data_IF_009155951333
#
_entry.id   IF_009155951333
#
_cell.length_a   1.000
_cell.length_b   1.000
_cell.length_c   1.000
_cell.angle_alpha   90.00
_cell.angle_beta   90.00
_cell.angle_gamma   90.00
#
_symmetry.space_group_name_H-M   'P 1'
#
loop_
_entity.id
_entity.type
_entity.pdbx_description
1 polymer ?
#
# COMPACT_ATOMS: atom_id res chain seq x y z
N UNK A 1 31.44 8.80 7.62
CA UNK A 1 30.73 7.65 7.22
C UNK A 1 30.43 6.86 8.23
N UNK A 2 29.18 6.70 8.27
CA UNK A 2 28.18 5.88 9.56
C UNK A 2 28.60 4.32 9.43
N UNK A 3 28.72 3.89 10.68
CA UNK A 3 28.98 2.34 10.44
C UNK A 3 27.93 1.43 10.00
N UNK A 4 26.70 1.98 10.65
CA UNK A 4 25.61 1.25 10.32
C UNK A 4 25.07 0.98 8.76
N UNK A 5 25.60 1.57 7.61
CA UNK A 5 25.39 1.09 6.33
C UNK A 5 25.99 0.12 5.71
N UNK A 6 27.18 -0.84 6.73
CA UNK A 6 28.09 -1.73 6.22
C UNK A 6 27.02 -3.39 6.66
N UNK A 7 25.43 -3.05 7.68
CA UNK A 7 24.96 -4.25 8.02
C UNK A 7 23.84 -4.53 6.84
N UNK A 8 23.59 -3.74 6.19
CA UNK A 8 22.57 -3.93 4.84
C UNK A 8 23.12 -4.70 3.79
N UNK A 9 24.94 -4.61 3.72
CA UNK A 9 25.58 -5.08 2.03
C UNK A 9 25.75 -6.68 3.10
N UNK A 10 25.78 -7.29 4.08
CA UNK A 10 25.89 -8.81 3.87
C UNK A 10 24.29 -9.66 3.56
N UNK A 11 24.68 -9.83 2.23
CA UNK A 11 23.74 -10.93 1.97
C UNK A 11 24.15 -12.34 1.84
N UNK A 12 25.24 -12.45 2.20
CA UNK A 12 26.10 -13.57 2.79
C UNK A 12 25.76 -14.21 4.16
N UNK A 13 24.93 -13.76 5.09
CA UNK A 13 24.97 -13.87 6.62
C UNK A 13 23.45 -15.24 6.52
N UNK A 14 22.47 -14.87 5.38
CA UNK A 14 21.39 -15.32 5.08
C UNK A 14 21.80 -16.87 4.43
N UNK A 15 22.69 -16.85 3.81
CA UNK A 15 23.35 -18.51 3.00
C UNK A 15 23.87 -19.07 3.78
N UNK A 16 24.37 -18.64 4.96
CA UNK A 16 24.92 -19.68 6.15
C UNK A 16 24.27 -20.09 6.79
N UNK A 17 23.28 -19.58 6.94
CA UNK A 17 22.45 -20.08 7.75
C UNK A 17 21.30 -20.94 7.03
N UNK A 18 21.05 -21.20 5.78
CA UNK A 18 20.71 -21.76 4.47
C UNK A 18 21.64 -23.51 4.27
N UNK A 19 22.91 -23.30 4.68
CA UNK A 19 24.04 -24.51 4.15
C UNK A 19 24.45 -25.37 5.72
N UNK A 20 23.72 -24.73 7.19
CA UNK A 20 24.20 -25.90 7.85
C UNK A 20 22.81 -26.60 8.04
N UNK A 21 23.45 -27.79 7.42
CA UNK A 21 22.13 -28.99 7.80
C UNK A 21 21.70 -29.05 9.27
N UNK A 22 20.54 -28.48 9.44
CA UNK A 22 19.69 -28.89 10.85
C UNK A 22 19.57 -30.50 11.13
N UNK A 23 20.01 -30.94 12.34
CA UNK A 23 20.07 -32.08 12.84
C UNK A 23 18.66 -32.25 13.01
N UNK A 24 18.60 -33.72 12.70
CA UNK A 24 17.66 -34.50 12.30
C UNK A 24 16.99 -35.37 13.44
N UNK A 25 17.94 -35.13 14.65
CA UNK A 25 17.62 -36.13 15.72
C UNK A 25 16.50 -35.50 16.79
N UNK A 26 15.85 -36.14 17.28
CA UNK A 26 14.55 -35.79 17.97
C UNK A 26 15.33 -35.32 19.60
N UNK A 27 15.26 -34.24 20.10
CA UNK A 27 15.51 -34.08 21.49
C UNK A 27 14.74 -34.99 22.60
N UNK A 28 15.20 -35.71 23.62
CA UNK A 28 14.74 -36.62 24.24
C UNK A 28 13.73 -36.48 25.03
N UNK A 29 13.80 -35.43 25.31
CA UNK A 29 13.09 -34.70 26.89
C UNK A 29 11.80 -34.32 26.80
N UNK A 30 11.21 -33.93 25.88
CA UNK A 30 9.47 -33.73 26.04
C UNK A 30 8.42 -34.28 25.91
N UNK A 31 8.54 -35.76 25.32
CA UNK A 31 7.33 -36.51 24.62
C UNK A 31 6.75 -37.76 26.08
N UNK A 32 7.40 -37.59 27.13
CA UNK A 32 7.21 -38.41 28.22
C UNK A 32 5.59 -38.07 29.20
N UNK A 33 5.91 -36.41 29.08
CA UNK A 33 5.17 -35.82 30.01
C UNK A 33 3.69 -35.28 29.86
N UNK A 34 3.63 -35.13 28.48
CA UNK A 34 2.43 -35.17 27.76
C UNK A 34 1.52 -36.13 27.12
N UNK A 35 2.00 -37.66 27.72
CA UNK A 35 1.02 -38.38 27.14
C UNK A 35 -0.16 -39.11 28.45
N UNK A 36 0.28 -38.64 29.49
CA UNK A 36 -0.86 -38.87 30.93
C UNK A 36 -1.86 -38.66 30.90
N UNK A 37 -2.06 -36.96 30.33
CA UNK A 37 -3.79 -36.70 30.85
C UNK A 37 -4.41 -36.38 29.38
N UNK A 38 -4.70 -36.66 28.90
CA UNK A 38 -5.87 -36.50 27.92
C UNK A 38 -7.16 -37.08 27.98
N UNK A 39 -8.55 -36.83 28.67
CA UNK A 39 -9.82 -37.08 28.22
C UNK A 39 -10.36 -37.10 26.33
N UNK A 40 -10.50 -38.30 26.01
CA UNK A 40 -10.83 -38.53 24.82
C UNK A 40 -12.38 -37.67 24.60
N UNK A 41 -12.13 -36.57 23.88
CA UNK A 41 -13.49 -36.04 23.05
C UNK A 41 -13.41 -36.88 21.74
N UNK A 42 -14.84 -37.33 21.51
CA UNK A 42 -14.95 -37.84 19.97
C UNK A 42 -15.80 -36.84 19.24
N UNK A 43 -14.13 -36.26 18.52
CA UNK A 43 -14.15 -35.34 17.22
C UNK A 43 -14.18 -36.19 16.34
N UNK A 44 -15.44 -36.38 15.57
CA UNK A 44 -15.73 -36.55 13.84
C UNK A 44 -14.98 -35.37 13.50
N UNK A 45 -13.69 -35.33 13.30
CA UNK A 45 -13.07 -34.88 11.89
C UNK A 45 -13.73 -35.71 10.69
N UNK A 46 -14.47 -34.55 10.30
CA UNK A 46 -14.32 -35.02 8.89
C UNK A 46 -12.82 -34.76 8.38
N UNK A 47 -11.99 -36.16 8.53
CA UNK A 47 -10.63 -35.33 7.72
C UNK A 47 -10.91 -34.54 6.83
N UNK A 48 -10.35 -33.59 6.49
CA UNK A 48 -9.57 -32.91 5.49
C UNK A 48 -8.72 -33.62 4.90
N UNK A 49 -9.23 -34.21 3.86
CA UNK A 49 -8.07 -35.13 3.36
C UNK A 49 -7.06 -34.10 3.25
N UNK A 50 -6.12 -34.06 4.04
CA UNK A 50 -4.55 -33.54 4.24
C UNK A 50 -3.85 -34.30 3.02
N UNK A 51 -3.96 -34.16 1.60
CA UNK A 51 -2.79 -34.45 0.53
C UNK A 51 -1.66 -33.70 1.35
N UNK A 52 -1.23 -33.40 2.57
CA UNK A 52 -0.37 -32.74 2.97
C UNK A 52 0.97 -34.41 2.53
N UNK A 53 1.10 -35.01 2.70
CA UNK A 53 2.37 -35.88 2.15
C UNK A 53 2.13 -36.48 1.05
N UNK A 54 1.97 -35.80 -0.52
CA UNK A 54 2.15 -35.80 -1.32
C UNK A 54 3.13 -34.36 -2.09
N UNK A 55 3.88 -33.66 -1.46
CA UNK A 55 4.04 -32.24 -2.16
C UNK A 55 6.20 -32.79 -1.55
N UNK A 56 6.38 -33.75 -1.37
CA UNK A 56 7.79 -33.64 -1.77
C UNK A 56 8.40 -33.26 -3.03
N UNK A 57 9.15 -32.34 -3.49
CA UNK A 57 8.93 -32.11 -4.43
C UNK A 57 9.49 -33.11 -5.76
N UNK A 58 7.77 -33.26 -6.52
CA UNK A 58 8.65 -34.04 -7.31
C UNK A 58 8.90 -33.16 -8.57
N UNK A 59 9.86 -33.25 -9.23
CA UNK A 59 10.90 -32.71 -10.17
C UNK A 59 10.06 -32.51 -11.43
N UNK A 60 8.52 -33.40 -11.49
CA UNK A 60 7.65 -33.28 -12.81
C UNK A 60 6.88 -32.24 -12.76
N UNK A 61 6.26 -31.75 -11.78
CA UNK A 61 5.33 -30.73 -11.65
C UNK A 61 6.11 -29.46 -11.93
N UNK A 62 5.28 -28.38 -12.05
CA UNK A 62 5.84 -26.89 -12.58
C UNK A 62 5.69 -26.63 -11.32
N UNK A 63 7.06 -25.92 -11.24
CA UNK A 63 7.14 -25.16 -10.00
C UNK A 63 6.06 -23.95 -9.75
N UNK A 64 5.91 -23.59 -8.76
CA UNK A 64 4.80 -22.08 -8.76
C UNK A 64 5.28 -21.03 -9.46
N UNK A 65 7.03 -21.11 -9.92
CA UNK A 65 7.22 -20.05 -10.54
C UNK A 65 7.10 -20.06 -12.16
N UNK A 66 7.57 -21.60 -12.38
CA UNK A 66 7.16 -21.67 -14.05
C UNK A 66 5.55 -21.77 -13.87
N UNK A 67 4.84 -22.07 -13.65
CA UNK A 67 3.61 -21.78 -13.63
C UNK A 67 2.93 -20.11 -13.85
N UNK A 68 3.93 -19.53 -12.73
CA UNK A 68 3.49 -18.11 -12.80
C UNK A 68 4.08 -17.47 -14.28
N UNK A 69 5.09 -17.98 -14.66
CA UNK A 69 5.51 -17.68 -16.00
C UNK A 69 4.71 -17.85 -16.81
N UNK A 70 4.26 -18.97 -16.88
CA UNK A 70 3.32 -19.59 -18.32
C UNK A 70 1.83 -17.94 -18.21
N UNK A 71 2.15 -17.33 -17.22
CA UNK A 71 0.65 -16.79 -17.09
C UNK A 71 0.69 -15.29 -17.59
N UNK A 72 2.64 -15.01 -17.79
CA UNK A 72 2.76 -13.56 -17.63
C UNK A 72 3.30 -13.63 -19.13
N UNK A 73 3.12 -12.25 -19.98
CA UNK A 73 3.49 -12.32 -21.40
C UNK A 73 5.09 -11.99 -21.73
N UNK A 74 5.40 -12.79 -22.77
CA UNK A 74 6.93 -13.00 -23.01
C UNK A 74 7.40 -11.20 -23.06
N UNK A 75 6.97 -10.35 -23.66
CA UNK A 75 6.77 -8.80 -23.42
C UNK A 75 7.14 -8.31 -21.54
N UNK A 76 6.40 -9.13 -20.48
CA UNK A 76 6.67 -8.45 -19.63
C UNK A 76 7.83 -8.87 -18.88
N UNK A 77 8.66 -9.73 -19.23
CA UNK A 77 10.10 -10.65 -18.94
C UNK A 77 10.87 -9.58 -19.50
N UNK A 78 11.22 -9.13 -20.88
CA UNK A 78 12.15 -8.02 -21.34
C UNK A 78 12.02 -6.48 -20.43
N UNK A 79 13.19 -6.25 -19.80
CA UNK A 79 13.39 -5.37 -19.32
C UNK A 79 14.83 -4.48 -19.87
N UNK A 80 14.90 -3.19 -20.38
CA UNK A 80 15.77 -2.53 -20.78
C UNK A 80 16.13 -1.54 -19.79
N UNK A 81 17.13 -1.36 -19.02
CA UNK A 81 17.86 -0.38 -18.67
C UNK A 81 17.82 0.41 -19.52
N UNK A 82 17.00 1.91 -19.15
CA UNK A 82 16.90 3.29 -19.80
C UNK A 82 17.58 4.25 -18.43
N UNK A 83 17.54 5.72 -19.24
CA UNK A 83 18.49 6.72 -18.61
C UNK A 83 19.52 7.04 -18.38
N UNK A 84 20.65 7.57 -17.51
CA UNK A 84 22.03 7.81 -17.53
C UNK A 84 22.46 7.06 -16.78
N UNK A 85 23.58 6.03 -17.14
CA UNK A 85 24.46 5.48 -16.75
C UNK A 85 25.28 5.88 -15.39
N UNK A 86 24.63 5.32 -14.22
CA UNK A 86 25.13 5.54 -12.76
C UNK A 86 26.93 5.06 -12.47
N UNK A 87 27.18 6.32 -13.05
CA UNK A 87 29.00 5.88 -12.36
C UNK A 87 29.25 5.75 -10.74
N UNK A 88 29.65 4.34 -10.90
CA UNK A 88 29.60 3.61 -9.50
C UNK A 88 30.72 4.38 -8.74
N UNK A 89 30.97 5.25 -7.23
CA UNK A 89 32.07 5.46 -6.55
C UNK A 89 33.14 4.24 -6.56
N UNK A 90 34.77 4.72 -6.67
CA UNK A 90 35.51 3.56 -6.80
C UNK A 90 35.48 2.74 -5.13
N UNK A 91 34.69 1.54 -5.49
CA UNK A 91 34.55 1.15 -3.96
C UNK A 91 35.73 0.48 -3.23
N UNK A 92 36.59 0.37 -3.83
CA UNK A 92 38.00 -0.05 -3.22
C UNK A 92 38.51 1.39 -2.16
N UNK A 93 38.43 2.37 -2.99
CA UNK A 93 38.38 3.35 -1.91
C UNK A 93 37.85 3.17 -0.97
N UNK A 94 36.44 3.41 -1.04
CA UNK A 94 35.55 3.98 -0.16
C UNK A 94 35.88 2.93 0.85
N UNK A 95 35.74 1.99 0.80
CA UNK A 95 35.87 0.42 1.49
C UNK A 95 37.13 0.74 2.53
N UNK A 96 38.52 0.83 1.77
CA UNK A 96 39.20 1.67 2.66
C UNK A 96 39.45 2.66 3.98
N UNK A 97 38.59 4.04 3.07
CA UNK A 97 38.18 5.26 4.17
C UNK A 97 37.16 4.52 5.35
N UNK A 98 36.40 3.43 4.96
CA UNK A 98 35.51 3.42 6.04
C UNK A 98 36.26 2.09 6.93
N UNK A 99 36.93 1.41 6.83
CA UNK A 99 37.87 0.51 7.94
C UNK A 99 39.09 1.50 8.48
N UNK A 100 39.85 2.50 7.58
CA UNK A 100 40.60 3.85 8.25
C UNK A 100 39.32 4.25 9.49
N UNK A 101 38.30 4.34 9.08
CA UNK A 101 37.15 4.87 10.34
C UNK A 101 36.87 4.17 10.92
N UNK A 102 36.76 3.11 11.34
CA UNK A 102 36.24 2.05 11.82
C UNK A 102 37.81 1.71 12.82
N UNK A 103 38.67 1.68 12.27
CA UNK A 103 40.04 1.53 13.28
C UNK A 103 40.02 2.58 14.25
N UNK A 104 39.72 3.81 13.77
CA UNK A 104 39.77 5.39 14.29
C UNK A 104 38.73 5.32 15.61
N UNK A 105 37.52 4.88 15.26
CA UNK A 105 36.45 4.74 16.11
C UNK A 105 36.29 3.60 17.17
N UNK A 106 37.46 2.68 16.74
CA UNK A 106 37.78 1.21 18.02
C UNK A 106 39.07 1.80 19.14
N UNK A 107 39.63 3.24 18.79
CA UNK A 107 40.69 3.35 19.27
C UNK A 107 40.29 4.28 20.72
N UNK A 108 38.80 4.79 19.91
CA UNK A 108 38.32 5.98 20.89
C UNK A 108 37.78 5.62 22.19
N UNK A 109 38.47 5.73 23.32
CA UNK A 109 37.88 5.04 24.96
C UNK A 109 36.80 5.83 25.56
N UNK A 110 36.35 7.08 24.41
CA UNK A 110 35.07 7.78 25.00
C UNK A 110 33.87 7.04 24.04
N UNK A 111 33.96 6.99 22.68
CA UNK A 111 33.32 5.81 22.39
C UNK A 111 32.85 4.44 22.79
N UNK A 112 33.69 3.96 23.28
CA UNK A 112 33.15 2.37 23.75
C UNK A 112 32.53 2.44 25.10
N UNK A 113 32.75 3.90 25.95
CA UNK A 113 31.58 4.15 26.77
C UNK A 113 30.39 4.12 26.91
N UNK A 114 30.81 5.49 25.51
CA UNK A 114 28.84 5.97 25.33
C UNK A 114 28.47 4.73 25.10
N UNK A 115 29.11 3.48 24.09
CA UNK A 115 28.59 2.41 23.78
C UNK A 115 28.03 1.35 24.71
N UNK A 116 28.52 1.17 25.69
CA UNK A 116 28.65 0.60 26.89
C UNK A 116 27.30 1.40 27.90
N UNK A 117 27.38 2.53 28.07
CA UNK A 117 26.02 2.97 28.16
C UNK A 117 24.99 3.28 27.57
N UNK A 118 25.10 3.32 26.16
CA UNK A 118 23.97 3.05 25.34
C UNK A 118 23.46 4.86 24.45
N UNK A 119 24.79 5.50 24.91
CA UNK A 119 24.53 6.91 24.66
C UNK A 119 24.97 7.60 23.14
N UNK A 120 25.28 6.14 22.44
CA UNK A 120 25.50 6.89 20.84
C UNK A 120 24.16 6.97 20.58
N UNK A 121 24.39 8.32 19.96
CA UNK A 121 23.47 8.49 19.02
C UNK A 121 24.08 8.77 16.94
N UNK A 122 23.37 8.41 16.54
CA UNK A 122 23.52 7.86 14.91
C UNK A 122 22.97 9.20 14.08
N UNK A 123 23.41 10.37 13.59
CA UNK A 123 22.91 11.03 12.86
C UNK A 123 22.56 10.43 11.64
N UNK A 124 21.18 10.40 11.44
CA UNK A 124 20.31 9.49 10.74
C UNK A 124 20.33 10.74 8.92
N UNK A 125 20.22 11.70 9.29
CA UNK A 125 20.29 12.16 7.78
C UNK A 125 21.79 12.65 7.02
N UNK A 126 23.24 12.44 7.95
CA UNK A 126 24.33 11.60 7.30
C UNK A 126 24.39 10.60 7.12
N UNK A 127 24.06 9.47 7.37
CA UNK A 127 23.49 8.41 6.86
C UNK A 127 22.75 8.15 6.07
N UNK A 128 21.59 8.81 5.70
CA UNK A 128 20.87 8.60 4.47
C UNK A 128 21.50 9.16 3.50
N UNK A 129 22.45 10.73 3.35
CA UNK A 129 22.89 11.13 2.03
C UNK A 129 24.43 10.69 2.04
N UNK A 130 24.46 9.61 2.92
CA UNK A 130 26.06 8.19 2.58
C UNK A 130 25.25 7.40 1.83
N UNK A 131 24.34 6.79 2.30
CA UNK A 131 23.68 5.09 1.72
C UNK A 131 23.29 5.60 -0.03
N UNK A 132 22.75 7.37 -0.09
CA UNK A 132 22.58 7.51 -1.04
C UNK A 132 23.65 7.54 -2.53
N UNK A 133 24.74 8.28 -1.90
CA UNK A 133 25.78 8.61 -2.73
C UNK A 133 26.11 6.94 -2.80
N UNK A 134 26.73 6.03 -2.05
CA UNK A 134 27.15 4.51 -2.27
C UNK A 134 25.74 4.21 -3.08
N UNK A 135 24.77 3.92 -2.82
CA UNK A 135 23.83 2.59 -3.32
C UNK A 135 23.60 3.16 -4.69
N UNK A 136 23.56 4.32 -4.77
CA UNK A 136 23.24 5.14 -6.27
C UNK A 136 21.45 5.01 -6.41
N UNK A 137 20.65 5.07 -4.80
CA UNK A 137 19.43 5.09 -4.95
C UNK A 137 18.90 3.95 -5.55
N UNK A 138 19.44 2.76 -5.30
CA UNK A 138 19.10 1.06 -5.40
C UNK A 138 17.95 1.03 -5.08
N UNK A 139 17.60 1.19 -3.51
CA UNK A 139 16.27 1.32 -2.50
C UNK A 139 15.49 1.49 -3.23
N UNK A 140 15.13 2.86 -4.07
CA UNK A 140 14.02 4.03 -4.78
C UNK A 140 13.76 2.64 -5.67
N UNK A 141 14.97 2.02 -6.82
CA UNK A 141 14.54 1.34 -7.63
C UNK A 141 13.67 -0.11 -7.48
N UNK A 142 13.99 -0.65 -6.17
CA UNK A 142 13.33 -1.95 -5.81
C UNK A 142 12.26 -1.18 -5.44
N UNK A 143 11.84 -0.22 -4.70
CA UNK A 143 10.28 0.14 -4.00
C UNK A 143 9.91 0.74 -5.25
N UNK A 144 10.19 1.22 -6.47
CA UNK A 144 9.73 1.67 -7.72
C UNK A 144 9.06 0.30 -8.35
N UNK A 145 9.75 -0.21 -8.86
CA UNK A 145 9.58 -1.93 -8.77
C UNK A 145 8.60 -2.56 -8.44
N UNK A 146 8.67 -2.80 -6.70
CA UNK A 146 7.63 -3.72 -6.26
C UNK A 146 6.18 -2.58 -6.21
N UNK A 147 5.92 -1.70 -6.49
CA UNK A 147 4.60 -1.17 -6.41
C UNK A 147 4.31 -0.72 -7.94
N UNK A 148 5.07 -1.25 -8.78
CA UNK A 148 4.58 -1.12 -10.36
C UNK A 148 5.13 -0.20 -11.24
N UNK A 149 5.62 0.76 -10.64
CA UNK A 149 5.61 2.49 -11.45
C UNK A 149 6.76 2.06 -12.89
N UNK A 150 7.17 1.09 -12.92
CA UNK A 150 7.76 1.45 -14.28
C UNK A 150 7.31 -0.56 -15.21
N UNK A 151 6.73 -0.96 -14.67
CA UNK A 151 5.24 -1.72 -15.70
C UNK A 151 4.53 -0.30 -16.29
N UNK A 152 3.65 0.38 -15.51
CA UNK A 152 2.57 1.01 -15.81
C UNK A 152 3.11 2.34 -16.79
N UNK A 153 4.56 3.35 -16.23
CA UNK A 153 4.85 4.77 -16.60
C UNK A 153 5.91 3.61 -17.93
N UNK A 154 6.57 2.95 -17.87
CA UNK A 154 7.40 2.45 -19.32
C UNK A 154 7.81 1.44 -19.42
N UNK A 155 6.83 0.49 -19.26
CA UNK A 155 6.33 -0.75 -19.86
C UNK A 155 7.12 -1.87 -19.53
N UNK A 156 7.76 -1.67 -18.14
CA UNK A 156 8.72 -2.68 -17.54
C UNK A 156 9.92 -2.30 -17.90
N UNK A 157 10.62 -1.02 -18.79
CA UNK A 157 12.12 -0.34 -18.75
C UNK A 157 12.10 0.28 -17.69
N UNK A 158 13.81 0.04 -17.15
CA UNK A 158 14.15 0.32 -15.36
C UNK A 158 15.25 1.46 -15.58
N UNK A 159 15.04 2.88 -14.86
CA UNK A 159 15.87 3.90 -14.80
C UNK A 159 16.80 3.94 -13.88
N UNK A 160 18.00 3.87 -13.48
CA UNK A 160 18.50 4.06 -11.70
C UNK A 160 18.26 5.89 -11.81
N UNK A 161 17.46 5.93 -10.45
CA UNK A 161 17.50 7.50 -10.46
C UNK A 161 19.08 8.20 -10.09
N UNK A 162 19.10 9.35 -10.29
CA UNK A 162 20.32 9.73 -10.46
C UNK A 162 20.44 11.14 -9.58
N UNK A 163 19.44 11.75 -9.34
CA UNK A 163 19.08 12.63 -8.25
C UNK A 163 17.76 12.41 -7.59
N UNK A 164 18.79 12.91 -6.33
CA UNK A 164 17.18 12.50 -4.69
C UNK A 164 16.39 13.91 -5.26
N UNK A 165 15.23 13.50 -5.48
CA UNK A 165 13.73 14.69 -5.72
C UNK A 165 13.70 14.65 -5.00
N UNK A 166 13.69 15.83 -3.92
CA UNK A 166 12.98 15.78 -2.90
C UNK A 166 11.71 17.01 -2.84
N UNK A 167 10.94 16.19 -2.57
CA UNK A 167 9.66 16.89 -2.40
C UNK A 167 8.90 16.99 -1.43
N UNK A 168 8.20 18.55 -1.05
CA UNK A 168 8.04 18.57 0.54
C UNK A 168 6.39 19.50 0.70
N UNK A 169 5.06 18.47 1.08
CA UNK A 169 3.97 19.36 1.19
C UNK A 169 3.64 19.96 2.57
N UNK A 170 3.89 21.02 3.14
CA UNK A 170 3.72 22.06 4.50
C UNK A 170 4.53 21.33 5.17
N UNK A 171 5.40 20.71 5.30
CA UNK A 171 6.40 19.91 6.44
C UNK A 171 6.26 18.51 5.92
N UNK A 172 5.09 18.10 5.03
CA UNK A 172 5.44 16.58 5.38
C UNK A 172 6.17 16.35 3.72
N UNK A 173 7.22 15.63 4.01
CA UNK A 173 8.36 14.81 3.16
C UNK A 173 7.78 13.70 1.62
N UNK A 174 7.75 13.99 0.84
CA UNK A 174 7.08 12.58 -0.29
C UNK A 174 8.59 12.01 -0.10
N UNK A 175 8.56 10.26 0.45
CA UNK A 175 9.27 9.59 -0.18
C UNK A 175 9.19 8.21 -0.90
N UNK A 176 9.37 6.97 -1.23
CA UNK A 176 9.26 6.23 -1.86
C UNK A 176 8.27 5.47 -1.26
N UNK A 177 6.89 5.70 -1.33
CA UNK A 177 5.55 5.29 -0.73
C UNK A 177 4.86 4.98 0.04
N UNK A 178 5.66 6.45 0.76
CA UNK A 178 4.75 6.83 2.08
C UNK A 178 3.25 7.13 1.76
N UNK A 179 2.10 7.64 3.22
CA UNK A 179 1.01 7.93 3.04
C UNK A 179 1.56 9.62 3.33
N UNK A 180 0.55 9.55 1.99
CA UNK A 180 0.34 11.03 2.21
C UNK A 180 -1.51 11.66 1.84
N UNK A 181 -2.11 12.04 2.45
CA UNK A 181 -3.48 12.87 2.24
C UNK A 181 -3.44 13.50 1.66
N UNK A 182 -5.19 13.68 0.81
CA UNK A 182 -5.21 14.62 -0.33
C UNK A 182 -5.94 15.73 0.16
N UNK A 183 -5.87 16.03 1.39
CA UNK A 183 -5.92 17.27 2.30
C UNK A 183 -4.46 17.78 2.46
N UNK A 184 -3.79 17.50 2.29
CA UNK A 184 -1.73 17.77 2.57
C UNK A 184 -1.44 18.09 0.99
N UNK A 185 -2.36 17.67 0.03
CA UNK A 185 -2.10 17.83 -0.96
C UNK A 185 -2.52 19.22 -1.59
N UNK A 186 -3.49 19.92 -1.13
CA UNK A 186 -4.39 20.80 -2.03
C UNK A 186 -3.52 22.24 -2.73
N UNK A 187 -1.94 22.27 -1.73
CA UNK A 187 -1.17 23.69 -2.72
C UNK A 187 0.27 22.63 -3.32
N UNK A 188 0.27 23.35 -4.40
CA UNK A 188 1.79 22.59 -4.70
C UNK A 188 2.34 22.46 -4.06
N UNK A 189 3.79 21.45 -3.96
CA UNK A 189 4.53 21.43 -3.34
C UNK A 189 5.73 22.10 -3.87
N UNK A 190 6.57 21.91 -2.51
CA UNK A 190 8.57 22.75 -2.54
C UNK A 190 9.17 21.54 -3.19
N UNK A 191 9.47 21.29 -4.19
CA UNK A 191 10.13 20.48 -5.28
C UNK A 191 11.47 21.01 -5.24
N UNK A 192 12.68 20.39 -4.43
CA UNK A 192 14.20 20.19 -4.44
C UNK A 192 14.97 19.31 -4.63
N UNK A 193 15.66 19.56 -5.64
CA UNK A 193 16.84 18.58 -6.50
C UNK A 193 17.74 18.97 -6.63
N UNK A 194 18.77 18.01 -5.65
CA UNK A 194 20.24 17.86 -5.26
C UNK A 194 20.81 16.91 -6.55
N UNK A 195 21.55 17.87 -7.10
CA UNK A 195 22.37 16.27 -7.89
C UNK A 195 22.89 15.89 -7.15
N UNK A 196 22.93 14.84 -6.96
CA UNK A 196 23.85 14.23 -5.55
C UNK A 196 24.89 13.59 -6.53
N UNK A 197 25.20 13.92 -7.70
CA UNK A 197 26.98 13.33 -8.64
C UNK A 197 27.48 15.42 -8.61
N UNK A 198 26.56 16.33 -8.47
CA UNK A 198 27.38 17.63 -8.54
C UNK A 198 28.26 17.57 -7.68
N UNK A 199 29.00 16.82 -6.66
CA UNK A 199 30.17 17.08 -5.51
C UNK A 199 31.14 17.19 -6.86
N UNK A 200 31.25 16.68 -8.13
CA UNK A 200 32.41 17.11 -8.83
C UNK A 200 32.53 17.10 -9.94
N UNK A 201 31.90 18.33 -10.62
CA UNK A 201 31.49 18.86 -12.10
C UNK A 201 31.15 20.59 -12.27
N UNK A 202 31.85 21.41 -11.80
CA UNK A 202 31.77 22.71 -12.73
C UNK A 202 31.36 22.49 -13.81
N UNK A 203 29.98 22.00 -14.13
CA UNK A 203 29.45 22.47 -15.54
C UNK A 203 28.99 23.34 -16.00
N UNK A 204 29.47 24.35 -16.70
CA UNK A 204 29.05 25.79 -17.70
C UNK A 204 28.25 25.62 -18.38
N UNK A 205 27.38 24.28 -18.72
CA UNK A 205 26.58 24.03 -19.70
C UNK A 205 25.11 24.58 -19.15
N UNK A 206 23.92 25.33 -20.08
CA UNK A 206 22.65 25.22 -19.46
C UNK A 206 22.36 23.74 -19.93
N UNK A 207 21.61 23.12 -18.47
CA UNK A 207 20.36 22.19 -18.99
C UNK A 207 19.37 22.75 -18.14
N UNK A 208 18.43 21.97 -18.54
CA UNK A 208 17.32 22.11 -18.88
C UNK A 208 16.32 20.71 -17.99
N UNK A 209 15.07 21.02 -17.04
CA UNK A 209 14.45 19.34 -16.44
C UNK A 209 13.14 19.83 -16.71
N UNK A 210 12.70 18.49 -16.69
CA UNK A 210 11.09 18.83 -16.90
C UNK A 210 10.55 17.72 -15.38
N UNK A 211 9.78 18.15 -15.06
CA UNK A 211 8.86 17.57 -14.08
C UNK A 211 7.16 17.22 -14.57
N UNK A 212 7.22 15.82 -14.12
CA UNK A 212 6.04 15.51 -14.57
C UNK A 212 5.60 14.57 -13.18
N UNK A 213 4.18 15.54 -12.59
CA UNK A 213 3.45 14.52 -11.60
C UNK A 213 2.23 14.01 -12.08
N UNK A 214 2.16 12.35 -12.21
CA UNK A 214 1.11 11.84 -12.86
C UNK A 214 0.29 10.86 -11.66
N UNK A 215 -0.93 10.93 -11.17
CA UNK A 215 -1.55 9.81 -10.64
C UNK A 215 -1.94 8.53 -12.07
N UNK A 216 -1.34 7.55 -11.21
CA UNK A 216 -1.34 6.11 -12.05
C UNK A 216 -2.69 5.70 -12.21
N UNK A 217 -3.43 5.87 -11.28
CA UNK A 217 -4.53 4.88 -10.54
C UNK A 217 -5.71 5.89 -10.65
N UNK A 218 -5.84 7.02 -11.16
CA UNK A 218 -6.83 7.99 -11.10
C UNK A 218 -7.25 8.10 -12.08
N UNK A 219 -7.72 7.50 -13.23
CA UNK A 219 -8.48 7.40 -13.84
C UNK A 219 -9.90 6.63 -14.11
N UNK A 220 -10.98 7.50 -14.26
CA UNK A 220 -12.53 6.97 -14.35
C UNK A 220 -12.67 6.41 -15.80
N UNK A 221 -12.21 7.36 -16.48
CA UNK A 221 -12.77 7.05 -17.96
C UNK A 221 -12.40 5.61 -18.76
N UNK A 222 -10.87 5.28 -18.68
CA UNK A 222 -10.21 4.48 -18.76
C UNK A 222 -9.10 3.77 -18.13
N UNK A 223 -9.14 2.53 -18.38
CA UNK A 223 -8.01 1.78 -17.42
C UNK A 223 -6.98 1.98 -17.24
N UNK A 224 -6.46 2.06 -18.93
CA UNK A 224 -5.77 2.21 -19.22
C UNK A 224 -4.08 3.58 -19.19
N UNK A 225 -5.18 4.52 -18.72
CA UNK A 225 -4.49 6.23 -19.02
C UNK A 225 -4.24 6.32 -18.00
N UNK A 226 -3.17 7.05 -17.65
CA UNK A 226 -2.76 8.02 -15.88
C UNK A 226 -3.35 9.30 -16.48
N UNK A 227 -3.31 9.82 -15.38
CA UNK A 227 -4.03 11.28 -14.90
C UNK A 227 -3.07 12.01 -14.78
N UNK A 228 -2.49 12.92 -15.40
CA UNK A 228 -1.87 14.44 -14.99
C UNK A 228 -2.20 15.07 -14.61
N UNK A 229 -1.13 15.17 -13.21
CA UNK A 229 -1.52 16.31 -12.16
C UNK A 229 -1.25 17.55 -12.63
N UNK A 230 0.58 17.57 -12.25
CA UNK A 230 0.77 18.55 -12.85
C UNK A 230 2.34 18.76 -13.87
N UNK A 231 2.42 19.13 -14.56
CA UNK A 231 3.39 19.39 -15.73
C UNK A 231 4.59 20.50 -16.22
N UNK A 232 5.85 21.32 -15.60
CA UNK A 232 6.72 21.87 -15.68
C UNK A 232 7.65 21.62 -16.22
N UNK A 233 7.93 22.33 -17.67
CA UNK A 233 9.22 22.57 -18.33
C UNK A 233 9.72 23.19 -18.23
N UNK A 234 10.71 22.84 -18.76
CA UNK A 234 12.31 23.67 -18.86
C UNK A 234 13.04 24.48 -17.82
N UNK A 235 12.73 23.62 -16.24
CA UNK A 235 13.33 24.46 -15.69
C UNK A 235 14.89 24.24 -15.65
N UNK A 236 15.36 25.69 -15.46
CA UNK A 236 16.60 26.25 -15.67
C UNK A 236 17.46 25.74 -14.59
N UNK A 237 18.82 25.04 -14.66
CA UNK A 237 19.89 24.38 -14.05
C UNK A 237 19.57 24.21 -12.23
N UNK A 238 18.00 23.89 -11.93
CA UNK A 238 17.44 23.93 -10.56
C UNK A 238 16.84 24.51 -10.11
N UNK A 239 16.87 26.10 -11.32
CA UNK A 239 15.79 26.47 -10.38
C UNK A 239 14.31 26.40 -10.54
N UNK A 240 13.64 25.76 -9.93
CA UNK A 240 11.95 25.17 -10.43
C UNK A 240 11.12 26.49 -10.39
N UNK A 241 11.63 28.12 -9.85
CA UNK A 241 10.60 29.16 -10.56
C UNK A 241 11.35 29.38 -12.23
N UNK A 242 11.94 29.37 -12.66
CA UNK A 242 12.51 29.46 -14.08
C UNK A 242 11.64 28.68 -14.64
N UNK A 243 11.20 27.85 -14.11
CA UNK A 243 9.57 26.25 -15.22
C UNK A 243 9.32 26.97 -15.53
N UNK A 244 8.81 26.69 -17.45
CA UNK A 244 7.64 27.05 -17.40
C UNK A 244 6.40 26.04 -17.30
N UNK A 245 5.37 26.50 -16.59
CA UNK A 245 3.81 25.49 -16.58
C UNK A 245 2.96 25.61 -17.63
N UNK A 246 3.19 24.24 -17.91
CA UNK A 246 1.96 23.85 -19.12
C UNK A 246 0.80 23.52 -18.76
N UNK A 247 0.90 22.62 -17.67
CA UNK A 247 -0.43 22.53 -16.77
C UNK A 247 -0.21 22.74 -15.37
N UNK A 248 -1.18 23.40 -15.13
CA UNK A 248 -1.42 23.96 -13.66
C UNK A 248 -1.29 22.67 -12.50
N UNK A 249 -0.76 22.94 -11.87
CA UNK A 249 -1.20 21.86 -10.78
C UNK A 249 -2.38 21.70 -10.14
N UNK A 250 -2.97 20.43 -9.98
CA UNK A 250 -3.84 19.85 -9.49
C UNK A 250 -3.86 19.22 -8.51
N UNK A 251 -4.60 19.15 -7.59
CA UNK A 251 -4.04 18.03 -6.08
C UNK A 251 -4.86 16.92 -6.89
N UNK A 252 -4.16 15.73 -5.84
CA UNK A 252 -4.94 14.54 -6.40
C UNK A 252 -6.14 14.16 -5.70
N UNK A 253 -7.06 13.17 -6.68
CA UNK A 253 -8.01 13.13 -6.20
C UNK A 253 -8.82 11.61 -6.26
N UNK A 254 -8.41 10.98 -5.35
CA UNK A 254 -8.46 9.54 -5.27
C UNK A 254 -9.82 8.95 -4.97
N UNK A 255 -10.46 8.74 -5.76
CA UNK A 255 -12.07 8.06 -5.36
C UNK A 255 -12.46 7.59 -4.31
N UNK A 256 -13.43 7.81 -4.02
CA UNK A 256 -14.11 6.89 -2.39
C UNK A 256 -14.55 5.68 -2.84
N UNK A 257 -13.53 5.01 -1.99
CA UNK A 257 -13.85 3.23 -2.25
C UNK A 257 -12.84 2.75 -3.65
N UNK A 258 -11.87 3.12 -3.82
CA UNK A 258 -11.11 2.53 -4.93
C UNK A 258 -9.80 2.43 -4.12
N UNK A 259 -9.85 2.44 -2.91
CA UNK A 259 -8.58 2.30 -2.47
C UNK A 259 -6.93 3.28 -2.00
N UNK A 260 -6.12 2.85 -2.30
CA UNK A 260 -4.64 4.13 -2.35
C UNK A 260 -4.16 3.83 -3.85
N UNK A 261 -4.46 5.45 -4.06
CA UNK A 261 -3.58 5.71 -5.39
C UNK A 261 -2.83 6.08 -5.44
N UNK A 262 -1.22 5.51 -6.09
CA UNK A 262 0.08 5.92 -6.08
C UNK A 262 0.75 7.12 -7.26
N UNK A 263 0.69 8.50 -6.75
CA UNK A 263 1.02 9.65 -7.51
C UNK A 263 2.71 9.73 -7.56
N UNK A 264 3.17 9.85 -8.54
CA UNK A 264 4.54 9.72 -9.09
C UNK A 264 5.35 11.15 -9.83
N UNK A 265 6.23 11.40 -9.13
CA UNK A 265 6.85 12.39 -9.20
C UNK A 265 8.05 12.01 -10.19
N UNK A 266 7.86 12.30 -11.61
CA UNK A 266 8.93 11.65 -12.89
C UNK A 266 9.89 13.41 -13.20
N UNK A 267 11.21 13.14 -12.86
CA UNK A 267 11.86 14.17 -13.31
C UNK A 267 13.04 13.80 -14.59
N UNK A 268 13.16 14.73 -15.35
CA UNK A 268 13.22 14.53 -16.58
C UNK A 268 14.59 15.45 -16.57
N UNK A 269 15.58 15.36 -17.76
CA UNK A 269 16.65 16.00 -17.84
C UNK A 269 16.82 15.83 -19.46
N UNK A 270 17.27 17.46 -19.96
CA UNK A 270 17.55 17.38 -21.50
C UNK A 270 18.66 18.58 -21.63
N UNK A 271 19.09 18.88 -22.96
CA UNK A 271 20.25 19.66 -23.31
C UNK A 271 19.54 21.25 -23.79
N UNK A 272 18.66 21.25 -24.71
CA UNK A 272 18.18 22.28 -24.97
C UNK A 272 16.55 22.60 -24.85
N UNK A 273 15.96 23.42 -24.90
CA UNK A 273 14.85 23.84 -24.57
C UNK A 273 13.64 22.88 -24.99
N UNK A 274 13.08 22.65 -25.14
CA UNK A 274 11.59 21.77 -25.68
C UNK A 274 10.44 22.33 -25.56
N UNK A 275 9.46 22.33 -26.85
CA UNK A 275 8.48 22.65 -26.41
C UNK A 275 7.32 21.64 -26.78
N UNK A 276 6.78 20.79 -25.12
CA UNK A 276 6.29 19.78 -25.08
C UNK A 276 4.81 20.11 -25.76
N UNK A 277 4.29 19.31 -27.05
CA UNK A 277 2.86 18.89 -27.07
C UNK A 277 2.45 18.28 -26.20
N UNK A 278 1.59 18.23 -25.31
CA UNK A 278 0.69 17.45 -24.67
C UNK A 278 -0.41 17.19 -25.32
N UNK A 279 -0.15 15.91 -26.30
CA UNK A 279 -1.57 14.88 -26.69
C UNK A 279 -2.52 14.78 -25.48
N UNK A 280 -3.00 15.79 -25.36
CA UNK A 280 -4.90 15.10 -24.59
C UNK A 280 -5.94 14.76 -25.50
N UNK A 281 -6.11 13.37 -25.18
CA UNK A 281 -6.92 13.03 -25.75
C UNK A 281 -8.38 14.09 -26.45
N UNK A 282 -8.56 14.17 -27.85
CA UNK A 282 -9.59 15.41 -28.52
C UNK A 282 -10.26 15.61 -27.35
N UNK A 283 -10.33 16.96 -27.40
CA UNK A 283 -11.34 17.90 -26.62
C UNK A 283 -12.80 17.62 -26.99
N UNK A 284 -13.20 17.04 -28.10
CA UNK A 284 -14.34 17.00 -28.68
C UNK A 284 -15.64 17.09 -27.39
N UNK A 285 -15.59 16.30 -26.48
CA UNK A 285 -16.93 16.60 -25.31
C UNK A 285 -15.67 17.82 -24.30
N UNK A 286 -15.95 18.24 -23.69
CA UNK A 286 -16.00 19.94 -22.84
C UNK A 286 -15.95 19.37 -21.30
N UNK A 287 -14.83 18.34 -21.18
CA UNK A 287 -14.73 17.59 -19.59
C UNK A 287 -13.38 18.28 -19.58
N UNK A 288 -13.04 19.04 -18.35
CA UNK A 288 -11.56 19.65 -17.82
C UNK A 288 -10.89 18.36 -17.77
N UNK A 289 -11.52 17.13 -17.19
CA UNK A 289 -11.18 16.32 -17.53
C UNK A 289 -10.00 15.39 -18.62
N UNK A 290 -10.56 15.51 -19.20
CA UNK A 290 -10.08 15.18 -20.87
C UNK A 290 -8.77 15.38 -21.21
N UNK A 291 -8.77 16.95 -20.75
CA UNK A 291 -7.83 17.57 -20.57
C UNK A 291 -5.99 17.41 -19.91
N UNK A 292 -6.57 16.31 -19.00
CA UNK A 292 -5.66 15.64 -18.13
C UNK A 292 -5.98 14.21 -18.06
N UNK A 293 -6.25 13.54 -18.95
CA UNK A 293 -5.78 12.25 -19.58
C UNK A 293 -4.88 12.13 -20.57
N UNK A 294 -3.98 11.22 -19.96
CA UNK A 294 -2.58 11.53 -20.49
C UNK A 294 -2.14 9.72 -20.11
N UNK A 295 -0.88 9.53 -21.35
CA UNK A 295 -0.42 8.58 -21.70
C UNK A 295 0.78 8.34 -21.56
N UNK A 296 1.55 8.40 -19.81
CA UNK A 296 2.89 8.52 -20.02
C UNK A 296 3.67 7.74 -21.22
N UNK A 297 3.30 6.07 -21.53
CA UNK A 297 4.52 6.04 -22.14
C UNK A 297 4.32 6.40 -23.59
N UNK A 298 3.38 6.84 -23.94
CA UNK A 298 3.58 7.41 -25.26
C UNK A 298 4.20 8.60 -25.88
N UNK A 299 4.10 9.61 -24.52
CA UNK A 299 4.85 11.11 -23.99
C UNK A 299 6.24 10.60 -24.51
N UNK A 300 6.85 9.81 -23.40
CA UNK A 300 8.13 9.12 -23.50
C UNK A 300 8.81 8.70 -24.35
N UNK A 301 8.23 7.81 -25.47
CA UNK A 301 8.15 7.66 -26.67
C UNK A 301 8.07 8.65 -27.59
N UNK A 302 7.66 9.77 -27.46
CA UNK A 302 7.69 10.73 -28.90
C UNK A 302 8.83 11.96 -28.52
N UNK A 303 9.55 11.57 -27.01
CA UNK A 303 10.33 12.39 -26.89
C UNK A 303 11.57 11.60 -26.19
N UNK A 304 11.99 10.32 -26.59
CA UNK A 304 13.34 9.72 -25.60
C UNK A 304 14.09 10.21 -26.04
N UNK A 305 14.57 10.34 -27.44
CA UNK A 305 15.56 10.83 -27.87
C UNK A 305 16.30 12.33 -26.90
N UNK A 306 15.59 12.85 -26.55
CA UNK A 306 15.72 14.78 -26.36
C UNK A 306 15.55 14.19 -24.59
N UNK A 307 15.14 14.07 -24.00
CA UNK A 307 14.69 13.29 -22.41
C UNK A 307 15.06 12.29 -21.74
N UNK A 308 15.64 12.51 -20.68
CA UNK A 308 16.18 11.49 -19.99
C UNK A 308 15.81 11.29 -18.50
N UNK A 309 15.04 10.29 -17.89
CA UNK A 309 14.30 10.45 -16.72
C UNK A 309 15.75 10.01 -15.67
N UNK A 310 15.97 11.13 -14.53
CA UNK A 310 16.88 11.01 -13.89
C UNK A 310 16.71 11.05 -12.13
N UNK A 311 15.16 11.49 -11.95
CA UNK A 311 14.82 11.61 -10.49
C UNK A 311 13.45 10.88 -10.56
N UNK A 312 12.82 10.12 -9.35
CA UNK A 312 11.78 9.88 -8.80
C UNK A 312 11.67 9.77 -7.59
N UNK A 313 10.49 10.30 -7.20
CA UNK A 313 9.95 10.19 -6.13
C UNK A 313 8.49 10.10 -6.60
N UNK A 314 7.56 9.28 -5.03
CA UNK A 314 6.47 9.04 -5.41
C UNK A 314 5.68 8.48 -4.04
N UNK A 315 4.06 8.46 -4.08
CA UNK A 315 3.65 8.40 -2.15
C UNK A 315 1.98 7.94 -2.61
N UNK A 316 1.75 7.25 -1.77
CA UNK A 316 -0.09 6.83 -1.46
C UNK A 316 -0.73 7.98 -1.37
N UNK A 317 -2.05 7.90 -2.09
CA UNK A 317 -2.86 8.93 -1.43
C UNK A 317 -4.61 8.26 -1.29
N UNK A 318 -5.43 8.38 -0.22
CA UNK A 318 -6.21 7.78 0.30
C UNK A 318 -7.60 8.56 -0.09
N UNK A 319 -8.74 8.80 -0.47
CA UNK A 319 -9.71 9.56 -0.35
C UNK A 319 -10.08 10.18 1.09
N UNK A 320 -10.14 11.64 0.79
CA UNK A 320 -10.57 12.61 1.69
C UNK A 320 -11.89 13.52 1.58
N UNK A 321 -12.32 14.24 2.51
CA UNK A 321 -13.20 15.01 2.52
C UNK A 321 -13.19 16.18 0.79
N UNK A 322 -11.65 16.24 1.37
CA UNK A 322 -10.93 17.61 0.25
C UNK A 322 -11.17 17.18 -1.11
N UNK A 323 -11.45 15.73 -1.49
CA UNK A 323 -11.34 15.46 -2.84
C UNK A 323 -12.81 15.56 -3.87
N UNK A 324 -13.91 15.97 -2.52
CA UNK A 324 -15.36 16.21 -2.72
C UNK A 324 -15.06 17.76 -3.86
N UNK A 325 -14.28 18.61 -2.98
CA UNK A 325 -14.19 19.73 -3.31
C UNK A 325 -13.89 19.85 -4.98
N UNK A 326 -12.34 19.08 -5.45
CA UNK A 326 -12.00 18.78 -6.91
C UNK A 326 -13.20 18.49 -7.85
N UNK A 327 -14.18 17.25 -7.62
CA UNK A 327 -15.18 16.95 -8.23
C UNK A 327 -15.97 18.27 -8.64
N UNK A 328 -16.45 18.97 -7.50
CA UNK A 328 -17.41 19.81 -7.37
C UNK A 328 -17.00 21.45 -8.56
N UNK A 329 -15.87 21.83 -7.86
CA UNK A 329 -15.12 22.82 -8.04
C UNK A 329 -14.11 22.95 -9.41
N UNK A 330 -13.75 21.47 -9.45
CA UNK A 330 -12.30 21.91 -10.76
C UNK A 330 -13.30 21.24 -11.88
N UNK A 331 -13.86 20.02 -11.73
CA UNK A 331 -14.49 19.30 -12.97
C UNK A 331 -16.16 19.16 -13.23
N UNK A 332 -16.64 20.17 -12.57
CA UNK A 332 -18.39 19.94 -12.09
C UNK A 332 -18.75 18.75 -12.39
N UNK A 333 -18.60 18.20 -11.64
CA UNK A 333 -18.94 16.63 -11.92
C UNK A 333 -19.65 16.17 -10.45
N UNK A 334 -20.53 15.30 -9.96
CA UNK A 334 -20.91 14.18 -8.84
C UNK A 334 -19.60 13.44 -8.68
N UNK A 335 -19.29 13.70 -7.11
CA UNK A 335 -18.49 12.43 -6.95
C UNK A 335 -18.43 11.10 -7.21
N UNK A 336 -17.82 10.06 -7.79
CA UNK A 336 -17.69 8.54 -7.83
C UNK A 336 -17.39 7.89 -6.86
N UNK A 337 -18.59 7.08 -6.59
CA UNK A 337 -18.54 6.01 -5.29
C UNK A 337 -18.19 4.95 -5.57
N UNK A 338 -17.46 4.17 -5.28
CA UNK A 338 -17.01 2.72 -5.66
C UNK A 338 -17.74 2.20 -4.26
N UNK A 339 -18.03 0.47 -4.53
CA UNK A 339 -17.94 -0.29 -3.60
C UNK A 339 -17.04 -1.54 -4.11
N UNK A 340 -16.06 -2.69 -3.26
CA UNK A 340 -15.23 -3.52 -3.76
C UNK A 340 -16.27 -4.32 -3.36
N UNK A 341 -16.85 -5.17 -4.96
CA UNK A 341 -18.14 -6.08 -5.10
C UNK A 341 -16.88 -7.26 -4.89
N UNK A 342 -17.04 -7.85 -3.82
CA UNK A 342 -16.73 -9.15 -3.09
C UNK A 342 -17.42 -10.78 -4.39
N UNK A 343 -16.57 -11.42 -4.48
CA UNK A 343 -17.14 -12.30 -5.80
C UNK A 343 -17.65 -13.38 -4.65
N UNK A 344 -19.09 -13.61 -4.79
CA UNK A 344 -20.22 -14.29 -4.86
C UNK A 344 -20.08 -15.93 -4.30
N UNK A 345 -19.46 -16.12 -3.24
CA UNK A 345 -18.61 -17.99 -3.00
C UNK A 345 -19.89 -18.30 -3.85
N UNK A 346 -18.94 -19.55 -4.62
CA UNK A 346 -19.63 -20.74 -5.38
C UNK A 346 -20.75 -21.37 -4.88
N UNK A 347 -21.94 -21.62 -4.82
CA UNK A 347 -23.18 -22.50 -4.39
C UNK A 347 -23.14 -23.20 -5.37
N UNK A 348 -23.19 -24.61 -4.66
CA UNK A 348 -23.78 -25.74 -5.65
C UNK A 348 -25.10 -25.82 -5.94
N UNK A 349 -25.66 -26.58 -6.87
CA UNK A 349 -27.16 -26.52 -6.82
C UNK A 349 -27.87 -26.96 -5.72
N UNK A 350 -29.06 -26.31 -5.10
CA UNK A 350 -29.91 -26.45 -3.66
C UNK A 350 -30.48 -28.21 -3.98
N UNK A 351 -29.92 -28.96 -3.15
CA UNK A 351 -30.50 -30.43 -3.02
C UNK A 351 -31.55 -30.34 -1.92
N UNK A 352 -32.60 -30.43 -2.13
CA UNK A 352 -33.69 -31.02 -0.99
C UNK A 352 -33.04 -32.09 0.35
N UNK A 353 -32.70 -33.01 -0.36
CA UNK A 353 -31.83 -33.71 0.70
C UNK A 353 -30.30 -33.99 0.26
N UNK A 354 -29.48 -33.48 0.42
CA UNK A 354 -28.41 -33.47 0.35
C UNK A 354 -27.63 -34.89 0.56
N UNK A 355 -27.14 -35.61 -0.07
CA UNK A 355 -26.09 -36.99 0.15
C UNK A 355 -25.40 -36.63 0.94
N UNK A 356 -24.85 -36.00 1.29
CA UNK A 356 -23.53 -35.80 2.38
C UNK A 356 -24.52 -35.35 3.93
N UNK A 357 -24.79 -35.46 5.18
CA UNK A 357 -25.00 -34.93 6.16
C UNK A 357 -24.21 -33.15 6.11
N UNK A 358 -25.25 -32.38 5.60
CA UNK A 358 -25.19 -31.08 6.30
C UNK A 358 -25.83 -30.69 7.44
N UNK A 359 -25.14 -29.48 8.00
CA UNK A 359 -25.99 -28.77 9.14
C UNK A 359 -26.78 -28.01 8.45
N UNK A 360 -28.18 -28.87 8.75
CA UNK A 360 -29.35 -27.97 9.03
C UNK A 360 -29.76 -26.31 8.54
N UNK A 361 -29.03 -25.33 9.66
CA UNK A 361 -29.45 -24.13 9.50
C UNK A 361 -28.54 -23.42 8.41
N UNK A 362 -27.74 -23.57 8.54
CA UNK A 362 -26.44 -23.23 7.52
C UNK A 362 -26.56 -23.57 5.89
N UNK A 363 -27.20 -24.85 6.01
CA UNK A 363 -27.45 -25.31 4.74
C UNK A 363 -28.35 -24.41 3.81
N UNK A 364 -29.59 -24.51 4.76
CA UNK A 364 -30.62 -23.43 4.24
C UNK A 364 -30.34 -21.68 4.17
N UNK A 365 -30.23 -20.94 5.27
CA UNK A 365 -29.21 -20.03 5.33
C UNK A 365 -27.88 -19.58 3.84
N UNK A 366 -27.72 -20.42 3.79
CA UNK A 366 -26.87 -20.48 2.64
C UNK A 366 -27.58 -19.91 1.53
N UNK A 367 -28.55 -20.88 1.09
CA UNK A 367 -29.53 -20.89 -0.13
C UNK A 367 -30.79 -19.72 0.00
N UNK A 368 -31.01 -19.25 1.05
CA UNK A 368 -31.60 -17.96 1.55
C UNK A 368 -30.94 -16.72 1.13
N UNK A 369 -32.51 -16.45 0.80
CA UNK A 369 -31.88 -14.82 0.14
C UNK A 369 -31.41 -14.24 1.04
N UNK A 370 -30.45 -13.25 1.09
CA UNK A 370 -29.31 -12.18 2.52
C UNK A 370 -30.52 -11.51 2.68
N UNK A 371 -31.35 -10.87 1.70
CA UNK A 371 -32.40 -10.20 2.26
C UNK A 371 -33.02 -10.28 3.16
N UNK A 372 -33.94 -11.75 3.28
CA UNK A 372 -34.83 -11.99 4.21
C UNK A 372 -34.12 -12.71 5.37
N UNK A 373 -32.98 -13.18 5.21
CA UNK A 373 -31.88 -13.42 6.39
C UNK A 373 -31.66 -12.16 7.67
N UNK A 374 -31.52 -11.05 6.75
CA UNK A 374 -31.10 -9.67 7.45
C UNK A 374 -32.67 -9.42 8.04
N UNK A 375 -33.34 -9.46 7.82
CA UNK A 375 -35.37 -9.22 8.52
C UNK A 375 -35.20 -9.92 9.37
N UNK A 376 -35.07 -11.04 9.15
CA UNK A 376 -35.06 -12.23 10.44
C UNK A 376 -34.47 -12.36 11.51
N UNK A 377 -32.99 -11.56 11.19
CA UNK A 377 -32.04 -10.98 12.19
C UNK A 377 -32.67 -9.74 12.79
N UNK A 378 -32.35 -8.85 12.13
CA UNK A 378 -33.24 -7.68 12.36
C UNK A 378 -34.72 -8.06 13.60
N UNK A 379 -35.64 -8.42 12.88
CA UNK A 379 -36.79 -8.93 13.81
C UNK A 379 -36.57 -9.30 15.35
N UNK A 380 -35.70 -10.77 15.02
CA UNK A 380 -34.88 -11.32 16.65
C UNK A 380 -34.54 -10.23 17.14
N UNK A 381 -33.77 -9.28 16.85
CA UNK A 381 -33.07 -8.30 17.47
C UNK A 381 -34.18 -7.34 18.37
N UNK A 382 -34.37 -6.97 17.22
CA UNK A 382 -36.22 -6.18 18.13
C UNK A 382 -36.79 -6.65 18.87
N UNK A 383 -37.13 -7.84 19.06
CA UNK A 383 -37.73 -8.72 20.32
C UNK A 383 -36.68 -8.38 21.07
N UNK A 384 -35.66 -8.16 21.49
CA UNK A 384 -34.28 -7.89 22.49
C UNK A 384 -34.31 -6.34 22.89
N UNK A 385 -34.64 -5.96 21.89
CA UNK A 385 -35.08 -4.04 21.97
C UNK A 385 -35.98 -3.53 23.24
N UNK A 386 -36.29 -2.71 23.74
CA UNK A 386 -37.39 -2.22 24.54
C UNK A 386 -37.35 -0.58 24.15
N UNK A 387 -38.16 0.24 23.61
CA UNK A 387 -37.99 1.49 23.04
C UNK A 387 -37.75 2.51 24.48
N UNK A 388 -37.99 1.66 25.77
CA UNK A 388 -37.87 2.83 26.55
C UNK A 388 -37.31 2.07 27.47
N UNK A 389 -36.37 1.31 27.36
CA UNK A 389 -35.26 0.70 28.49
C UNK A 389 -33.84 1.14 27.47
N UNK A 390 -32.62 1.24 28.26
CA UNK A 390 -31.60 1.00 28.16
C UNK A 390 -31.24 -0.08 26.98
N UNK A 391 -30.59 -0.19 25.88
CA UNK A 391 -29.95 -1.26 25.52
C UNK A 391 -29.43 -2.44 26.63
N UNK A 392 -29.77 -3.75 26.71
CA UNK A 392 -29.03 -4.66 27.11
C UNK A 392 -27.27 -4.08 27.31
N UNK A 393 -26.41 -4.08 27.83
CA UNK A 393 -24.96 -4.31 27.43
C UNK A 393 -24.78 -5.40 27.65
N UNK A 394 -23.84 -5.93 26.38
CA UNK A 394 -22.95 -7.17 25.94
C UNK A 394 -22.84 -7.68 27.60
N UNK A 395 -22.72 -9.14 27.78
CA UNK A 395 -22.05 -9.94 28.82
C UNK A 395 -20.90 -9.28 28.66
N UNK A 396 -19.83 -8.78 29.41
CA UNK A 396 -18.39 -8.89 29.20
C UNK A 396 -17.78 -10.23 29.14
N UNK A 397 -18.52 -11.52 29.11
CA UNK A 397 -18.35 -13.12 28.78
C UNK A 397 -19.36 -13.68 28.56
N UNK A 398 -19.60 -13.50 27.16
CA UNK A 398 -21.16 -14.41 26.21
C UNK A 398 -21.06 -15.25 26.93
N UNK A 399 -20.27 -16.06 27.12
CA UNK A 399 -20.65 -17.56 26.84
C UNK A 399 -20.51 -18.18 28.39
N UNK A 400 -20.22 -17.77 29.41
CA UNK A 400 -20.62 -18.03 30.95
C UNK A 400 -22.01 -18.75 31.51
N UNK A 401 -22.80 -17.64 31.14
CA UNK A 401 -23.91 -18.42 31.31
C UNK A 401 -25.24 -18.87 30.45
N UNK A 402 -24.37 -19.15 29.62
CA UNK A 402 -25.18 -19.71 28.35
C UNK A 402 -26.05 -21.51 28.55
N UNK A 403 -26.95 -21.32 29.03
CA UNK A 403 -27.72 -22.12 29.23
C UNK A 403 -27.91 -23.47 28.04
N UNK A 404 -27.02 -24.55 28.06
CA UNK A 404 -26.95 -25.72 26.85
C UNK A 404 -27.80 -25.96 26.94
N UNK A 405 -29.24 -26.07 27.13
CA UNK A 405 -30.29 -26.70 26.84
C UNK A 405 -31.06 -27.04 25.13
N UNK A 406 -31.23 -28.08 24.68
CA UNK A 406 -31.95 -27.93 23.64
C UNK A 406 -30.96 -28.44 22.56
N UNK A 407 -31.57 -28.81 21.12
CA UNK A 407 -30.75 -29.21 20.21
C UNK A 407 -29.39 -28.33 20.15
N UNK A 408 -28.43 -28.90 18.96
CA UNK A 408 -26.80 -28.92 18.75
C UNK A 408 -27.12 -26.91 18.01
N UNK A 409 -27.69 -27.03 16.92
CA UNK A 409 -28.11 -26.24 16.28
C UNK A 409 -28.81 -24.96 17.21
N UNK A 410 -29.50 -24.53 17.89
CA UNK A 410 -30.38 -24.11 18.81
C UNK A 410 -29.31 -23.09 19.86
N UNK A 411 -28.26 -23.87 20.18
CA UNK A 411 -27.04 -23.72 21.06
C UNK A 411 -26.27 -22.92 20.05
N UNK A 412 -25.63 -23.45 18.73
CA UNK A 412 -25.04 -22.78 18.15
C UNK A 412 -25.18 -21.49 17.78
N UNK A 413 -26.78 -21.19 17.69
CA UNK A 413 -27.36 -20.08 17.27
C UNK A 413 -27.40 -18.87 18.27
N UNK A 414 -27.92 -19.63 19.62
CA UNK A 414 -27.27 -18.74 20.30
C UNK A 414 -26.31 -18.45 21.01
N UNK A 415 -25.04 -18.91 20.45
CA UNK A 415 -23.95 -18.99 21.11
C UNK A 415 -23.34 -17.49 20.08
N UNK A 416 -23.26 -17.77 18.54
CA UNK A 416 -23.07 -16.73 17.08
C UNK A 416 -23.86 -15.29 17.78
N UNK A 417 -25.39 -15.54 18.07
CA UNK A 417 -26.02 -14.35 19.02
C UNK A 417 -25.48 -13.44 19.77
N UNK A 418 -24.68 -13.93 20.67
CA UNK A 418 -24.17 -13.50 22.03
C UNK A 418 -22.44 -13.70 21.53
N UNK A 419 -21.76 -14.18 20.53
CA UNK A 419 -20.62 -14.19 20.05
C UNK A 419 -20.49 -12.84 18.78
N UNK A 420 -21.80 -12.23 18.66
CA UNK A 420 -21.89 -11.42 17.21
C UNK A 420 -21.22 -11.55 15.81
N UNK A 421 -20.97 -12.96 16.01
CA UNK A 421 -20.57 -13.95 14.84
C UNK A 421 -21.61 -13.99 13.55
N UNK A 422 -20.80 -14.43 12.51
CA UNK A 422 -21.65 -14.69 11.08
C UNK A 422 -22.65 -14.16 10.71
N UNK A 423 -24.41 -13.97 10.34
CA UNK A 423 -25.38 -13.24 10.19
C UNK A 423 -25.56 -12.31 11.46
N UNK A 424 -25.46 -12.23 12.43
CA UNK A 424 -25.41 -11.35 13.64
C UNK A 424 -24.66 -10.40 14.07
N UNK A 425 -23.10 -10.55 12.74
CA UNK A 425 -22.01 -9.20 12.79
C UNK A 425 -22.74 -7.53 12.00
N UNK A 426 -23.42 -7.91 11.41
CA UNK A 426 -24.57 -6.87 11.28
C UNK A 426 -25.22 -6.14 11.81
N UNK A 427 -25.81 -6.43 13.04
CA UNK A 427 -26.67 -6.23 14.39
C UNK A 427 -25.50 -5.12 15.25
N UNK A 428 -25.44 -3.75 14.81
CA UNK A 428 -24.65 -2.77 15.31
C UNK A 428 -25.44 -2.60 16.89
N UNK A 429 -24.12 -3.19 17.27
CA UNK A 429 -24.79 -3.12 19.12
C UNK A 429 -23.80 -1.39 19.53
N UNK A 430 -22.95 -0.46 18.63
CA UNK A 430 -22.62 0.95 18.39
C UNK A 430 -23.69 1.69 17.89
N UNK A 431 -24.41 2.61 18.11
CA UNK A 431 -24.79 3.51 17.89
C UNK A 431 -26.41 3.17 16.75
N UNK A 432 -27.40 2.89 17.51
CA UNK A 432 -28.79 4.02 17.38
C UNK A 432 -28.98 3.70 19.02
N UNK A 433 -28.58 4.47 20.01
CA UNK A 433 -28.74 5.78 21.02
C UNK A 433 -28.71 6.51 19.91
N UNK A 434 -30.13 7.40 19.81
CA UNK A 434 -29.71 9.02 19.67
C UNK A 434 -28.98 9.21 20.41
N UNK A 435 -27.63 9.72 20.26
CA UNK A 435 -26.58 9.78 20.74
C UNK A 435 -26.55 10.65 22.00
N UNK A 436 -26.36 10.75 22.91
CA UNK A 436 -26.12 11.83 23.70
C UNK A 436 -26.21 13.32 23.31
N UNK A 437 -25.62 13.32 22.46
CA UNK A 437 -24.90 14.87 21.35
C UNK A 437 -26.58 14.86 20.52
N UNK A 438 -27.26 14.02 20.18
CA UNK A 438 -28.69 14.17 19.72
C UNK A 438 -29.80 14.28 20.87
N UNK A 439 -29.69 13.79 21.89
CA UNK A 439 -30.65 14.29 22.77
C UNK A 439 -30.53 15.48 23.59
N UNK A 440 -28.93 15.73 23.54
CA UNK A 440 -28.81 16.85 24.12
C UNK A 440 -28.80 18.30 22.41
N UNK A 441 -28.55 18.03 21.27
CA UNK A 441 -29.20 18.85 20.66
C UNK A 441 -30.73 19.21 20.52
N UNK A 442 -31.93 18.11 20.81
CA UNK A 442 -33.01 18.28 20.83
C UNK A 442 -33.61 18.89 22.14
N UNK A 443 -32.60 19.00 23.03
CA UNK A 443 -32.60 19.86 24.29
C UNK A 443 -32.25 21.12 23.97
N UNK A 444 -31.42 21.33 23.30
CA UNK A 444 -30.69 22.91 22.90
C UNK A 444 -31.45 23.48 21.60
N UNK A 445 -32.87 23.00 21.15
CA UNK A 445 -33.69 23.41 20.11
C UNK A 445 -34.58 23.69 21.18
N UNK A 446 -34.29 25.75 20.28
CA UNK A 446 -35.19 27.14 20.98
C UNK A 446 -36.51 26.21 21.08
N UNK A 447 -37.38 25.51 20.54
CA UNK A 447 -38.54 25.30 21.02
C UNK A 447 -38.91 24.20 21.89
N UNK A 448 -38.41 24.41 23.22
CA UNK A 448 -39.02 23.99 24.18
C UNK A 448 -38.83 24.83 25.77
N UNK A 449 -38.49 26.15 25.12
CA UNK A 449 -38.42 27.12 26.28
C UNK A 449 -39.91 27.82 26.42
N UNK A 450 -40.98 27.25 26.28
CA UNK A 450 -42.07 28.28 26.85
C UNK A 450 -43.15 26.90 27.36
N UNK A 451 -42.98 26.80 28.59
CA UNK A 451 -43.80 27.06 29.63
C UNK A 451 -42.85 27.01 31.62
#
# INVERSE_FOLDING_TARGET
MNIFAKRIVRPNLAQLIQKGQLSTDPYPYTTELYKKNFIKYPTQSKQAILHDQLYIGDERLPSLEERLKDFKDPSELESTQIGKQWDLPNLKKVRKELDARIEENKKSKQLEIDSKELKIEVPVEEVDRQIKALSGLRNVVMSAQHYGLYKDLFANDVFRPVVDLKVNYQGKRVYYGNKIQAKDTLNAPEVNFEDILKINENRKEKLYHTLAFVNLDGNFNNSNNEVLLWFKSNIQNGDFKTGQENISYLQPFPMRGTGWHRCAFVLFEHKNEINFQIDSENSTQNSKFNERNFKFLNFYKKYSNDVVPIGLSFYQSEWDLSVKKVFHDYFDLKEPVYEFNFESKFLPRFEKYPKNPQPFNWYLQEYTDKKELNEHVVKDYMKLVDPFRPHPEPAKYPLIDLKRNGPRWYKFEMENLRKRSQQFKQIPFEYFSPTIKIQQQIQNLPYQQKE
#
